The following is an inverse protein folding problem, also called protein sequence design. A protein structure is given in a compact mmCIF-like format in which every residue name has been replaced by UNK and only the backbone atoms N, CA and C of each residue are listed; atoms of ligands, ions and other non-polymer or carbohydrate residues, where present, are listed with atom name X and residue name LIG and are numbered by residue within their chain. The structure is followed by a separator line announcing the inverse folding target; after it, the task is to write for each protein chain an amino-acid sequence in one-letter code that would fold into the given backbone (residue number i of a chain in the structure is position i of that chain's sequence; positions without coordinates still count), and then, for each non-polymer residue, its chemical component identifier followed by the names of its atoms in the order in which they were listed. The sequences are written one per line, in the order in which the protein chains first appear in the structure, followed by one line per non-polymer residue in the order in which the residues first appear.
data_IF_924460316005
#
_entry.id   IF_924460316005
#
_cell.length_a   1.000
_cell.length_b   1.000
_cell.length_c   1.000
_cell.angle_alpha   90.00
_cell.angle_beta   90.00
_cell.angle_gamma   90.00
#
_symmetry.space_group_name_H-M   'P 1'
#
loop_
_entity.id
_entity.type
_entity.pdbx_description
1 polymer ?
#
# COMPACT_ATOMS: atom_id res chain seq x y z
N UNK A 1 19.95 -14.73 8.64
CA UNK A 1 19.20 -14.06 8.13
C UNK A 1 19.09 -12.57 8.30
N UNK A 2 19.65 -11.63 7.39
CA UNK A 2 19.35 -10.22 7.69
C UNK A 2 18.03 -9.98 7.92
N UNK A 3 18.45 -9.23 9.41
CA UNK A 3 16.62 -8.74 10.11
C UNK A 3 16.11 -7.07 9.66
N UNK A 4 15.62 -6.64 8.64
CA UNK A 4 14.69 -5.65 8.67
C UNK A 4 15.84 -4.32 9.50
N UNK A 5 15.56 -4.70 11.06
CA UNK A 5 15.68 -3.26 11.99
C UNK A 5 17.53 -3.06 11.85
N UNK A 6 17.80 -3.74 10.83
CA UNK A 6 19.56 -3.32 10.98
C UNK A 6 19.48 -1.77 10.20
N UNK A 7 18.22 -1.86 9.21
CA UNK A 7 18.53 -1.04 8.05
C UNK A 7 17.36 -0.19 7.99
N UNK A 8 16.31 -0.04 8.50
CA UNK A 8 14.98 1.03 9.26
C UNK A 8 14.67 0.45 10.28
N UNK A 9 14.66 1.82 11.29
CA UNK A 9 13.78 2.09 12.26
C UNK A 9 12.73 2.32 12.31
N UNK A 10 11.91 1.66 13.57
CA UNK A 10 10.44 1.22 13.31
C UNK A 10 10.09 2.52 13.64
N UNK A 11 10.19 3.42 14.26
CA UNK A 11 9.90 4.45 14.39
C UNK A 11 9.55 5.82 13.86
N UNK A 12 10.58 5.22 12.48
CA UNK A 12 10.65 5.94 11.38
C UNK A 12 8.61 5.34 10.67
N UNK A 13 8.84 4.43 11.16
CA UNK A 13 7.20 3.96 10.28
C UNK A 13 6.06 5.04 10.32
N UNK A 14 4.99 5.42 9.26
CA UNK A 14 3.80 6.30 9.34
C UNK A 14 2.70 5.65 10.39
N UNK A 15 2.39 4.04 10.57
CA UNK A 15 1.64 4.12 11.66
C UNK A 15 2.43 4.23 13.08
N UNK A 16 3.53 4.37 13.11
CA UNK A 16 3.80 4.73 14.55
C UNK A 16 3.63 6.18 14.67
N UNK A 17 3.72 7.25 13.60
CA UNK A 17 4.16 8.53 13.38
C UNK A 17 2.60 9.11 13.56
N UNK A 18 1.51 8.29 13.09
CA UNK A 18 0.39 9.07 12.39
C UNK A 18 -0.34 9.29 13.51
N UNK A 19 0.07 8.64 14.85
CA UNK A 19 -0.88 8.71 16.09
C UNK A 19 -2.32 8.22 16.32
N UNK A 20 -2.23 7.27 15.16
CA UNK A 20 -3.62 6.84 15.49
C UNK A 20 -3.59 5.11 16.15
N UNK A 21 -2.10 4.62 16.61
CA UNK A 21 -2.31 4.04 17.18
C UNK A 21 -1.80 4.68 19.43
N UNK A 22 -2.58 3.55 19.74
CA UNK A 22 -2.29 3.62 21.52
C UNK A 22 -0.77 2.61 21.43
N UNK A 23 -0.91 2.70 22.88
CA UNK A 23 0.46 2.60 23.52
C UNK A 23 0.73 1.09 23.38
N UNK A 24 -0.59 0.43 23.45
CA UNK A 24 -0.72 -1.42 23.38
C UNK A 24 -0.54 -1.43 22.03
N UNK A 25 -0.51 -1.32 21.24
CA UNK A 25 -0.91 -0.84 19.46
C UNK A 25 0.22 -1.32 19.17
N UNK A 26 1.38 0.12 19.27
CA UNK A 26 2.55 0.19 19.16
C UNK A 26 3.49 -0.97 19.47
N UNK A 27 3.05 -1.17 21.21
CA UNK A 27 4.22 -2.06 21.57
C UNK A 27 3.92 -3.34 20.77
N UNK A 28 2.75 -3.62 20.23
CA UNK A 28 2.16 -4.92 19.59
C UNK A 28 3.23 -4.79 18.33
N UNK A 29 2.91 -3.41 17.53
CA UNK A 29 4.07 -3.46 16.34
C UNK A 29 5.07 -3.62 16.54
N UNK A 30 5.95 -3.04 17.48
CA UNK A 30 7.33 -3.06 17.58
C UNK A 30 7.38 -4.72 17.57
N UNK A 31 6.80 -5.40 18.70
CA UNK A 31 7.57 -6.85 18.98
C UNK A 31 7.30 -7.58 17.54
N UNK A 32 6.24 -7.64 16.63
CA UNK A 32 5.66 -8.08 15.55
C UNK A 32 7.01 -7.61 14.64
N UNK A 33 7.14 -6.66 14.58
CA UNK A 33 8.45 -5.77 13.29
C UNK A 33 9.62 -6.20 14.05
N UNK A 34 9.78 -6.46 14.91
CA UNK A 34 11.47 -6.80 15.21
C UNK A 34 11.65 -8.60 15.28
N UNK A 35 10.50 -9.33 15.45
CA UNK A 35 10.17 -10.30 15.32
C UNK A 35 9.99 -11.56 13.91
N UNK A 36 9.62 -10.71 12.84
CA UNK A 36 8.81 -11.09 11.50
C UNK A 36 9.25 -10.03 10.22
N UNK A 37 10.28 -8.95 10.83
CA UNK A 37 10.55 -8.06 9.35
C UNK A 37 10.89 -8.43 7.71
N UNK A 38 11.63 -9.97 8.12
CA UNK A 38 12.25 -10.41 6.87
C UNK A 38 11.96 -11.70 6.68
N UNK A 39 10.45 -12.28 6.89
CA UNK A 39 10.01 -13.51 6.45
C UNK A 39 10.73 -14.07 4.96
N UNK A 40 10.73 -15.66 5.12
CA UNK A 40 11.37 -16.31 3.56
C UNK A 40 9.84 -15.82 2.72
N UNK A 41 8.56 -15.51 3.37
CA UNK A 41 7.49 -14.78 2.13
C UNK A 41 8.12 -13.22 1.73
N UNK A 42 8.51 -12.52 2.46
CA UNK A 42 9.04 -11.36 1.98
C UNK A 42 10.11 -11.63 1.00
N UNK A 43 11.27 -12.33 1.26
CA UNK A 43 12.37 -11.99 0.11
C UNK A 43 11.81 -13.34 -0.94
N UNK A 44 10.90 -14.21 -0.79
CA UNK A 44 10.17 -14.82 -2.16
C UNK A 44 9.42 -13.64 -3.14
N UNK A 45 8.77 -13.10 -2.92
CA UNK A 45 8.35 -11.48 -3.01
C UNK A 45 9.00 -10.86 -3.97
N UNK A 46 10.23 -10.33 -3.44
CA UNK A 46 11.20 -9.73 -4.29
C UNK A 46 11.96 -10.57 -5.00
N UNK A 47 12.03 -11.52 -4.89
CA UNK A 47 12.79 -12.85 -5.64
C UNK A 47 12.05 -12.99 -6.82
N UNK A 48 10.78 -13.03 -7.07
CA UNK A 48 9.63 -13.32 -8.08
C UNK A 48 8.87 -12.11 -8.65
N UNK A 49 9.27 -10.83 -7.92
CA UNK A 49 8.49 -9.57 -8.91
C UNK A 49 8.66 -9.60 -10.33
N UNK A 50 9.72 -9.65 -10.86
CA UNK A 50 9.95 -9.84 -12.17
C UNK A 50 9.37 -10.52 -13.12
N UNK A 51 9.58 -12.17 -12.46
CA UNK A 51 8.55 -12.75 -12.91
C UNK A 51 7.30 -12.88 -12.98
N UNK A 52 6.67 -12.56 -11.77
CA UNK A 52 4.65 -11.83 -11.91
C UNK A 52 4.61 -10.71 -12.93
N UNK A 53 5.23 -9.41 -13.15
CA UNK A 53 5.04 -8.70 -13.90
C UNK A 53 5.07 -9.26 -15.05
N UNK A 54 6.03 -10.32 -15.80
CA UNK A 54 5.84 -10.71 -16.93
C UNK A 54 4.56 -11.44 -17.20
N UNK A 55 4.32 -12.38 -15.91
CA UNK A 55 3.34 -13.24 -16.05
C UNK A 55 1.47 -11.99 -16.24
N UNK A 56 1.70 -11.15 -15.41
CA UNK A 56 0.59 -10.23 -15.69
C UNK A 56 0.66 -9.51 -16.83
N UNK A 57 1.39 -9.02 -17.18
CA UNK A 57 1.76 -8.26 -18.85
C UNK A 57 1.00 -9.05 -19.90
N UNK A 58 0.85 -10.19 -19.86
CA UNK A 58 0.15 -11.16 -20.65
C UNK A 58 -1.19 -11.44 -20.34
N UNK A 59 -1.94 -11.13 -19.41
CA UNK A 59 -3.34 -11.21 -19.16
C UNK A 59 -3.59 -9.32 -19.26
N UNK A 60 -5.32 -9.77 -19.99
CA UNK A 60 -5.60 -8.44 -20.04
C UNK A 60 -6.23 -7.92 -18.94
N UNK A 61 -6.15 -6.03 -18.64
CA UNK A 61 -6.77 -5.69 -17.72
C UNK A 61 -8.32 -6.53 -17.18
N UNK A 62 -8.08 -6.56 -15.86
CA UNK A 62 -9.54 -7.28 -15.25
C UNK A 62 -10.59 -6.29 -15.23
N UNK A 63 -11.95 -6.70 -15.56
CA UNK A 63 -12.81 -6.02 -16.59
C UNK A 63 -14.35 -6.06 -15.13
N UNK A 64 -13.37 -5.86 -13.90
CA UNK A 64 -14.81 -6.10 -12.65
C UNK A 64 -14.19 -4.50 -12.01
N UNK A 65 -15.46 -4.04 -11.63
CA UNK A 65 -15.31 -2.98 -10.57
C UNK A 65 -14.25 -2.58 -9.77
N UNK A 66 -13.46 -1.69 -9.64
CA UNK A 66 -11.75 -1.77 -9.06
C UNK A 66 -12.35 -0.43 -8.53
N UNK A 67 -11.65 -0.38 -7.27
CA UNK A 67 -11.66 1.31 -6.67
C UNK A 67 -9.79 1.13 -6.12
N UNK A 68 -8.75 1.89 -7.26
CA UNK A 68 -7.61 1.95 -6.47
C UNK A 68 -7.09 3.17 -6.06
N UNK A 69 -6.55 3.08 -4.86
CA UNK A 69 -6.31 4.38 -3.99
C UNK A 69 -4.67 4.64 -4.26
N UNK A 70 -4.28 6.06 -4.73
CA UNK A 70 -3.12 5.87 -4.74
C UNK A 70 -2.36 7.41 -3.87
N UNK A 71 -1.32 7.15 -3.38
CA UNK A 71 -0.75 8.23 -2.50
C UNK A 71 0.02 9.00 -3.54
N UNK A 72 -0.04 10.27 -3.42
CA UNK A 72 0.94 11.22 -4.13
C UNK A 72 1.15 12.32 -3.44
N UNK A 73 2.49 12.69 -3.72
CA UNK A 73 3.29 13.80 -2.94
C UNK A 73 2.60 14.80 -3.15
N UNK A 74 2.68 16.27 -1.87
CA UNK A 74 1.97 17.41 -2.39
C UNK A 74 2.90 18.20 -3.54
N UNK A 75 1.68 18.54 -4.74
CA UNK A 75 2.18 18.93 -5.86
C UNK A 75 2.59 18.07 -6.78
N UNK A 76 2.72 16.72 -7.03
CA UNK A 76 2.71 15.49 -7.28
C UNK A 76 1.97 15.09 -8.37
N UNK A 77 2.49 14.89 -9.52
CA UNK A 77 1.68 13.90 -10.29
C UNK A 77 0.63 12.87 -9.87
N UNK A 78 -0.42 12.58 -10.58
CA UNK A 78 -1.07 11.17 -10.91
C UNK A 78 -0.34 10.33 -11.19
N UNK A 79 -0.03 8.95 -10.72
CA UNK A 79 0.57 8.36 -11.11
C UNK A 79 0.26 7.21 -11.73
N UNK A 80 0.88 6.97 -13.30
CA UNK A 80 0.78 6.82 -14.70
C UNK A 80 0.16 5.45 -14.77
N UNK A 81 0.83 4.40 -14.46
CA UNK A 81 0.65 3.32 -14.34
C UNK A 81 -1.44 2.78 -13.95
N UNK A 82 -1.22 3.52 -12.84
CA UNK A 82 -2.94 3.75 -12.14
C UNK A 82 -3.41 4.24 -13.38
N UNK A 83 -3.43 5.69 -13.82
CA UNK A 83 -4.35 6.46 -14.89
C UNK A 83 -4.94 5.15 -16.25
N UNK A 84 -3.09 4.49 -16.67
CA UNK A 84 -3.57 3.53 -17.60
C UNK A 84 -4.23 2.46 -17.12
N UNK A 85 -4.41 2.01 -16.19
CA UNK A 85 -5.29 0.89 -15.58
C UNK A 85 -6.93 1.46 -15.78
N UNK A 86 -7.19 2.63 -15.60
CA UNK A 86 -8.24 2.93 -15.14
C UNK A 86 -8.97 3.88 -16.94
N UNK A 87 -7.88 3.97 -17.51
CA UNK A 87 -8.19 4.18 -19.29
C UNK A 87 -8.73 2.75 -19.44
N UNK A 88 -8.06 1.55 -19.31
CA UNK A 88 -8.68 -0.16 -19.77
C UNK A 88 -9.74 -0.48 -19.33
N UNK A 89 -10.39 0.59 -17.97
CA UNK A 89 -11.44 -0.89 -17.28
C UNK A 89 -12.34 0.25 -17.07
N UNK A 90 -13.33 1.04 -17.54
CA UNK A 90 -14.29 1.77 -17.69
C UNK A 90 -15.35 1.83 -16.37
N UNK A 91 -14.98 0.59 -15.62
CA UNK A 91 -15.42 0.32 -14.31
C UNK A 91 -14.71 0.26 -12.93
N UNK A 92 -13.34 1.11 -13.60
CA UNK A 92 -12.22 1.34 -12.29
C UNK A 92 -12.65 2.80 -11.98
N UNK A 93 -12.10 3.08 -10.77
CA UNK A 93 -11.94 4.50 -10.12
C UNK A 93 -10.47 4.71 -9.45
N UNK A 94 -10.08 6.05 -10.12
CA UNK A 94 -8.92 6.14 -8.99
C UNK A 94 -8.87 7.43 -7.91
N UNK A 95 -8.66 7.09 -7.06
CA UNK A 95 -8.76 8.08 -5.80
C UNK A 95 -7.29 8.33 -5.50
N UNK A 96 -6.80 9.51 -5.83
CA UNK A 96 -5.47 10.22 -5.02
C UNK A 96 -5.84 10.96 -3.54
N UNK A 97 -5.04 10.50 -3.24
CA UNK A 97 -4.75 11.06 -1.79
C UNK A 97 -2.97 11.55 -1.41
N UNK A 98 -3.16 12.65 -0.86
CA UNK A 98 -1.73 13.75 -0.65
C UNK A 98 -1.48 12.63 0.68
N UNK A 99 -0.08 12.29 0.52
CA UNK A 99 0.02 10.77 1.59
C UNK A 99 1.77 10.52 1.86
N UNK A 100 1.49 9.64 2.38
CA UNK A 100 3.08 8.88 2.33
C UNK A 100 2.64 7.19 1.73
N UNK A 101 3.34 6.45 1.48
CA UNK A 101 3.34 5.00 0.54
C UNK A 101 2.18 4.33 1.70
N UNK A 102 2.03 4.48 3.09
CA UNK A 102 1.39 3.53 3.84
C UNK A 102 -0.15 4.47 4.46
N UNK A 103 -1.19 4.88 2.69
CA UNK A 103 -1.75 5.81 3.19
C UNK A 103 -2.94 5.01 3.83
N UNK A 104 -3.19 3.97 4.22
CA UNK A 104 -4.14 3.11 5.35
C UNK A 104 -3.51 3.47 6.45
N UNK A 105 -2.45 4.04 6.93
CA UNK A 105 -1.93 3.87 8.28
C UNK A 105 -2.31 5.78 8.83
N UNK A 106 -2.39 6.93 7.81
CA UNK A 106 -2.39 8.28 7.37
C UNK A 106 -4.24 8.81 7.24
N UNK A 107 -4.31 8.16 6.06
CA UNK A 107 -6.14 8.29 6.04
C UNK A 107 -6.87 7.18 6.02
N UNK A 108 -7.17 6.36 7.32
CA UNK A 108 -7.86 5.44 6.96
C UNK A 108 -9.60 5.67 7.25
N UNK A 109 -9.91 6.83 7.74
CA UNK A 109 -11.08 7.22 7.41
C UNK A 109 -11.32 7.64 6.20
N UNK A 110 -10.96 8.26 5.39
CA UNK A 110 -11.06 8.90 4.09
C UNK A 110 -11.10 7.54 3.21
N UNK A 111 -10.19 6.60 3.17
CA UNK A 111 -10.28 5.44 2.44
C UNK A 111 -11.68 4.50 2.92
N UNK A 112 -12.18 4.56 4.07
CA UNK A 112 -13.51 4.11 4.51
C UNK A 112 -14.50 4.30 4.11
N UNK A 113 -14.32 6.24 4.10
CA UNK A 113 -15.53 6.80 3.37
C UNK A 113 -15.89 6.27 1.45
N UNK A 114 -14.67 6.28 1.02
CA UNK A 114 -14.39 6.11 -0.34
C UNK A 114 -15.15 4.43 -0.67
N UNK A 115 -14.35 4.00 0.21
CA UNK A 115 -14.72 2.31 0.09
C UNK A 115 -16.25 1.83 0.07
N UNK A 116 -17.14 2.77 1.60
CA UNK A 116 -18.43 3.02 1.34
C UNK A 116 -19.16 3.65 0.13
N UNK A 117 -18.98 4.75 -0.16
CA UNK A 117 -19.34 5.26 -1.40
C UNK A 117 -19.39 4.60 -2.62
N UNK A 118 -18.13 3.70 -2.88
CA UNK A 118 -17.88 2.94 -4.17
C UNK A 118 -18.95 1.94 -3.69
N UNK A 119 -19.33 1.14 -2.71
CA UNK A 119 -20.23 -0.12 -2.66
C UNK A 119 -21.46 0.22 -2.78
N UNK A 120 -22.03 1.36 -3.11
CA UNK A 120 -23.46 1.56 -3.12
C UNK A 120 -24.01 1.75 -4.64
#
# INVERSE_FOLDING_TARGET
MARLPIFFDENSSPAIKSGALNDQEKAVFKALFHQRSITQAVMNEVKNRKKNVETINKEPVPQIPTLIFAAVQKGGETPKLEEEFVAQNAQAKLVTLESSHYIHDEKPKEIAQQIKEFLK
#
